data_IF_801610424505
#
_entry.id   IF_801610424505
#
_cell.length_a   1.000
_cell.length_b   1.000
_cell.length_c   1.000
_cell.angle_alpha   90.00
_cell.angle_beta   90.00
_cell.angle_gamma   90.00
#
_symmetry.space_group_name_H-M   'P 1'
#
loop_
_entity.id
_entity.type
_entity.pdbx_description
1 polymer ?
#
# COMPACT_ATOMS: atom_id res chain seq x y z
N UNK A 1 16.47 18.81 -14.61
CA UNK A 1 16.43 17.99 -13.75
C UNK A 1 15.25 18.04 -12.98
N UNK A 2 13.55 18.01 -13.35
CA UNK A 2 12.44 18.43 -12.58
C UNK A 2 11.74 17.25 -13.04
N UNK A 3 11.75 16.73 -14.15
CA UNK A 3 10.85 15.79 -14.89
C UNK A 3 10.64 14.54 -14.54
N UNK A 4 12.53 13.87 -13.76
CA UNK A 4 12.21 12.56 -13.42
C UNK A 4 11.70 12.01 -12.09
N UNK A 5 11.44 13.59 -11.11
CA UNK A 5 10.74 12.79 -10.13
C UNK A 5 8.97 13.23 -10.17
N UNK A 6 9.07 13.62 -11.42
CA UNK A 6 7.19 13.92 -11.66
C UNK A 6 6.66 12.49 -12.33
N UNK A 7 7.47 11.69 -13.03
CA UNK A 7 7.13 10.17 -13.65
C UNK A 7 7.62 9.11 -12.74
N UNK A 8 8.12 9.45 -11.71
CA UNK A 8 7.79 8.29 -10.93
C UNK A 8 6.45 8.27 -9.74
N UNK A 9 5.83 9.49 -9.28
CA UNK A 9 4.63 9.92 -9.22
C UNK A 9 3.39 9.40 -9.62
N UNK A 10 3.63 9.79 -11.00
CA UNK A 10 2.68 9.82 -12.13
C UNK A 10 2.67 7.89 -11.96
N UNK A 11 3.64 6.95 -12.39
CA UNK A 11 3.64 6.17 -12.31
C UNK A 11 3.04 4.97 -11.04
N UNK A 12 3.36 5.37 -9.75
CA UNK A 12 2.94 4.93 -8.81
C UNK A 12 1.05 5.02 -8.78
N UNK A 13 0.86 6.47 -8.92
CA UNK A 13 -0.58 6.44 -8.96
C UNK A 13 -1.39 5.17 -10.17
N UNK A 14 -0.76 5.57 -11.49
CA UNK A 14 -1.23 4.63 -12.73
C UNK A 14 -1.62 3.16 -11.84
N UNK A 15 -0.26 2.39 -10.71
CA UNK A 15 -0.42 1.34 -10.57
C UNK A 15 -1.32 1.48 -9.47
N UNK A 16 -1.55 2.46 -8.50
CA UNK A 16 -2.49 2.01 -7.71
C UNK A 16 -4.07 2.16 -8.04
N UNK A 17 -4.36 2.89 -9.14
CA UNK A 17 -5.73 3.06 -9.73
C UNK A 17 -5.73 1.73 -10.63
N UNK A 18 -4.76 1.09 -10.88
CA UNK A 18 -5.08 -0.41 -11.46
C UNK A 18 -5.38 -1.64 -9.96
N UNK A 19 -4.67 -1.21 -9.46
CA UNK A 19 -4.97 -2.09 -8.52
C UNK A 19 -6.24 -1.94 -7.32
N UNK A 20 -6.59 -0.81 -7.43
CA UNK A 20 -7.73 -0.14 -6.65
C UNK A 20 -9.21 -0.62 -7.50
N UNK A 21 -9.24 -0.64 -8.75
CA UNK A 21 -10.06 -1.34 -10.07
C UNK A 21 -10.21 -2.52 -10.04
N UNK A 22 -9.05 -3.44 -9.79
CA UNK A 22 -9.17 -5.04 -9.45
C UNK A 22 -9.76 -5.39 -8.49
N UNK A 23 -9.25 -4.84 -7.12
CA UNK A 23 -9.42 -5.47 -5.64
C UNK A 23 -10.49 -4.52 -5.23
N UNK A 24 -10.61 -3.69 -5.23
CA UNK A 24 -11.76 -3.02 -4.07
C UNK A 24 -12.79 -2.85 -5.31
N UNK A 25 -14.11 -3.56 -5.33
CA UNK A 25 -15.20 -3.02 -6.18
C UNK A 25 -16.28 -2.23 -5.38
N UNK A 26 -15.81 -2.12 -4.36
CA UNK A 26 -16.58 -0.71 -3.31
C UNK A 26 -15.20 -0.42 -2.28
N UNK A 27 -14.90 1.07 -1.94
CA UNK A 27 -14.20 1.02 -0.51
C UNK A 27 -15.10 2.35 -0.74
N UNK A 28 -15.38 2.45 1.20
CA UNK A 28 -15.93 3.92 1.54
C UNK A 28 -14.50 4.77 1.63
N UNK A 29 -14.84 6.18 1.26
CA UNK A 29 -14.08 7.31 1.48
C UNK A 29 -12.98 7.55 2.82
N UNK A 30 -14.16 6.74 3.67
CA UNK A 30 -13.66 6.95 5.21
C UNK A 30 -12.25 6.01 5.48
N UNK A 31 -12.31 4.92 4.73
CA UNK A 31 -11.23 3.90 5.14
C UNK A 31 -9.98 3.96 3.21
N UNK A 32 -10.49 4.91 2.67
CA UNK A 32 -9.22 5.25 1.56
C UNK A 32 -7.28 5.25 1.85
N UNK A 33 -7.45 6.21 2.79
CA UNK A 33 -6.22 6.47 3.70
C UNK A 33 -5.51 5.05 3.99
N UNK A 34 -6.39 3.65 4.78
CA UNK A 34 -5.21 2.69 4.75
C UNK A 34 -5.06 2.04 3.84
N UNK A 35 -5.62 2.02 2.55
CA UNK A 35 -5.41 1.39 1.52
C UNK A 35 -4.43 2.10 0.64
N UNK A 36 -4.22 3.60 0.54
CA UNK A 36 -3.39 4.35 0.34
C UNK A 36 -1.67 3.58 0.69
N UNK A 37 -1.77 3.69 1.79
CA UNK A 37 -0.85 3.39 3.08
C UNK A 37 -0.38 2.23 2.69
N UNK A 38 -0.92 1.14 2.69
CA UNK A 38 -0.85 0.00 2.38
C UNK A 38 -0.14 -0.22 0.85
N UNK A 39 -0.63 -0.24 0.21
CA UNK A 39 -0.17 0.04 -0.96
C UNK A 39 1.37 0.55 -1.31
N UNK A 40 0.93 2.00 -0.79
CA UNK A 40 2.69 2.32 -0.54
C UNK A 40 3.91 1.89 -0.15
N UNK A 41 3.28 0.92 0.78
CA UNK A 41 4.49 -0.16 2.02
C UNK A 41 4.67 -0.90 1.28
N UNK A 42 3.71 -1.50 0.48
CA UNK A 42 4.10 -2.77 -0.46
C UNK A 42 4.97 -2.10 -2.01
N UNK A 43 4.42 -1.20 -2.28
CA UNK A 43 5.53 -0.48 -3.85
C UNK A 43 6.86 -0.04 -3.17
N UNK A 44 7.10 -0.11 -1.93
CA UNK A 44 8.50 0.60 -1.36
C UNK A 44 8.76 -0.36 -0.97
N UNK A 45 8.47 -1.98 -0.44
CA UNK A 45 9.22 -3.16 -0.17
C UNK A 45 9.73 -4.15 -1.58
N UNK A 46 8.82 -3.66 -3.14
CA UNK A 46 9.25 -4.44 -4.28
C UNK A 46 10.69 -4.07 -4.92
N UNK A 47 10.87 -3.05 -4.32
CA UNK A 47 12.53 -2.87 -4.76
C UNK A 47 13.77 -3.00 -3.67
N UNK A 48 13.31 -3.88 -3.02
CA UNK A 48 14.15 -4.55 -1.72
C UNK A 48 15.06 -6.10 -2.29
N UNK A 49 15.84 -6.61 -1.90
CA UNK A 49 16.18 -8.13 -2.01
C UNK A 49 15.42 -8.72 -1.24
N UNK A 50 14.86 -10.06 -1.47
CA UNK A 50 14.39 -11.14 -1.02
C UNK A 50 14.57 -10.83 0.44
N UNK A 51 15.71 -11.01 0.91
CA UNK A 51 15.29 -11.29 2.48
C UNK A 51 15.24 -9.92 3.39
N UNK A 52 15.90 -8.61 2.90
CA UNK A 52 15.15 -7.57 3.27
C UNK A 52 13.79 -6.86 2.94
N UNK A 53 12.87 -7.96 1.95
CA UNK A 53 11.60 -7.79 1.96
C UNK A 53 10.74 -8.96 3.20
N UNK A 54 11.51 -10.27 3.09
CA UNK A 54 11.14 -11.10 4.62
C UNK A 54 11.13 -10.20 5.60
N UNK A 55 12.27 -9.66 5.64
CA UNK A 55 12.98 -9.18 7.39
C UNK A 55 11.61 -8.07 7.58
N UNK A 56 11.20 -7.49 6.58
CA UNK A 56 10.07 -5.76 6.85
C UNK A 56 8.84 -6.55 6.70
N UNK A 57 8.48 -7.53 5.86
CA UNK A 57 7.46 -8.43 6.05
C UNK A 57 7.38 -9.03 7.86
N UNK A 58 7.99 -9.64 8.33
CA UNK A 58 7.67 -10.17 10.01
C UNK A 58 7.76 -9.10 10.82
N UNK A 59 8.68 -7.95 10.78
CA UNK A 59 8.49 -6.68 10.97
C UNK A 59 7.24 -5.84 11.41
N UNK A 60 6.61 -6.37 9.97
CA UNK A 60 5.08 -5.33 10.49
C UNK A 60 4.02 -6.39 10.79
N UNK A 61 4.43 -7.38 11.43
CA UNK A 61 3.52 -8.52 12.11
C UNK A 61 3.40 -7.96 13.57
N UNK A 62 2.68 -7.02 13.45
CA UNK A 62 2.49 -5.94 15.02
C UNK A 62 1.72 -7.05 16.14
N UNK A 63 0.89 -7.50 15.79
CA UNK A 63 -0.43 -8.20 16.19
C UNK A 63 -1.75 -8.46 15.33
N UNK A 64 -2.51 -9.72 16.11
CA UNK A 64 -3.78 -10.11 15.13
C UNK A 64 -4.64 -8.57 14.98
N UNK A 65 -5.26 -7.98 13.95
CA UNK A 65 -5.89 -7.13 13.76
C UNK A 65 -7.84 -7.75 13.70
N UNK A 66 -8.43 -7.40 14.81
CA UNK A 66 -10.00 -8.02 15.16
C UNK A 66 -10.30 -7.06 14.25
N UNK A 67 -11.80 -7.89 13.76
CA UNK A 67 -12.77 -7.36 12.80
C UNK A 67 -13.54 -6.32 13.53
N UNK A 68 -13.46 -5.77 14.84
CA UNK A 68 -13.85 -3.95 15.17
C UNK A 68 -13.06 -3.31 15.72
N UNK A 69 -11.82 -3.69 15.94
CA UNK A 69 -10.59 -2.93 15.35
C UNK A 69 -10.38 -2.41 13.75
N UNK A 70 -10.70 -3.21 12.86
CA UNK A 70 -10.74 -2.86 11.35
C UNK A 70 -11.59 -1.95 11.02
N UNK A 71 -12.83 -1.87 11.49
CA UNK A 71 -14.05 -1.02 11.44
C UNK A 71 -14.22 0.47 11.81
N UNK A 72 -13.53 0.17 12.94
CA UNK A 72 -13.26 1.42 13.89
C UNK A 72 -14.12 2.03 15.20
N UNK A 73 -14.58 0.65 15.84
CA UNK A 73 -15.79 0.96 16.73
C UNK A 73 -15.03 0.59 18.15
#
# INVERSE_FOLDING_TARGET
MSHEKRNGIESFWSMLKRGYQAIFHKISPERLNRHVSEFAGRHSIRVLDTVDMMLRMVAGIVKRLRYLELIGW
#
